data_IF_068397999862
#
_entry.id   IF_068397999862
#
_cell.length_a   1.000
_cell.length_b   1.000
_cell.length_c   1.000
_cell.angle_alpha   90.00
_cell.angle_beta   90.00
_cell.angle_gamma   90.00
#
_symmetry.space_group_name_H-M   'P 1'
#
loop_
_entity.id
_entity.type
_entity.pdbx_description
1 polymer ?
#
# COMPACT_ATOMS: atom_id res chain seq x y z
N UNK A 1 3.65 -0.31 -11.93
CA UNK A 1 2.16 0.13 -11.08
C UNK A 1 1.39 -0.63 -10.39
N UNK A 2 1.05 -0.27 -9.35
CA UNK A 2 -0.02 -1.07 -8.57
C UNK A 2 -1.55 -0.29 -8.67
N UNK A 3 -1.74 -1.38 -8.93
CA UNK A 3 -3.60 -1.52 -8.77
C UNK A 3 -4.56 -1.14 -7.77
N UNK A 4 -5.33 -1.17 -7.18
CA UNK A 4 -6.03 -0.67 -5.58
C UNK A 4 -7.44 -1.90 -6.06
N UNK A 5 -7.00 -2.31 -5.54
CA UNK A 5 -8.36 -3.52 -5.13
C UNK A 5 -9.46 -2.95 -4.41
N UNK A 6 -10.87 -3.06 -4.68
CA UNK A 6 -11.78 -2.66 -4.41
C UNK A 6 -12.61 -3.92 -3.71
N UNK A 7 -13.64 -3.29 -2.76
CA UNK A 7 -14.51 -4.65 -1.81
C UNK A 7 -14.87 -5.59 -2.38
N UNK A 8 -14.55 -6.74 -1.79
CA UNK A 8 -15.23 -8.36 -2.19
C UNK A 8 -13.54 -8.89 -2.76
N UNK A 9 -12.44 -8.39 -2.46
CA UNK A 9 -10.72 -8.68 -2.74
C UNK A 9 -10.94 -9.56 -1.79
N UNK A 10 -10.72 -10.98 -1.51
CA UNK A 10 -10.24 -11.74 -0.24
C UNK A 10 -9.31 -11.30 0.64
N UNK A 11 -7.96 -10.61 -0.08
CA UNK A 11 -6.82 -9.79 0.43
C UNK A 11 -7.19 -8.89 2.09
N UNK A 12 -8.68 -8.37 1.04
CA UNK A 12 -9.26 -7.12 2.11
C UNK A 12 -9.00 -7.61 3.12
N UNK A 13 -9.84 -8.73 3.58
CA UNK A 13 -9.97 -9.44 5.05
C UNK A 13 -9.24 -10.37 5.35
N UNK A 14 -8.21 -10.74 4.82
CA UNK A 14 -7.23 -12.00 5.47
C UNK A 14 -6.25 -10.82 6.38
N UNK A 15 -5.92 -11.62 7.49
CA UNK A 15 -4.85 -10.97 8.24
C UNK A 15 -3.50 -10.81 7.77
N UNK A 16 -3.04 -9.62 7.45
CA UNK A 16 -1.97 -9.40 7.21
C UNK A 16 -0.74 -9.87 7.91
N UNK A 17 0.41 -10.17 7.17
CA UNK A 17 1.36 -10.90 7.43
C UNK A 17 2.86 -9.96 8.08
N UNK A 18 3.90 -10.46 9.27
CA UNK A 18 4.33 -9.47 9.61
C UNK A 18 5.46 -9.85 8.45
N UNK A 19 6.37 -8.16 8.63
CA UNK A 19 7.47 -7.75 7.14
C UNK A 19 8.76 -8.64 7.79
N UNK A 20 9.37 -9.48 7.29
CA UNK A 20 10.89 -10.53 8.19
C UNK A 20 11.89 -9.58 7.45
N UNK A 21 11.84 -9.40 6.36
CA UNK A 21 13.27 -8.86 5.33
C UNK A 21 12.92 -7.60 4.64
N UNK A 22 13.80 -6.58 5.66
CA UNK A 22 13.68 -5.10 5.11
C UNK A 22 14.82 -4.63 3.67
N UNK A 23 14.90 -5.42 2.33
CA UNK A 23 15.48 -5.41 1.78
C UNK A 23 14.80 -4.58 0.49
N UNK A 24 15.19 -4.56 -0.72
CA UNK A 24 15.37 -3.80 -1.95
C UNK A 24 13.75 -4.15 -2.40
N UNK A 25 13.49 -5.14 -2.32
CA UNK A 25 11.86 -5.65 -2.67
C UNK A 25 10.96 -4.83 -1.81
N UNK A 26 10.75 -4.72 -0.54
CA UNK A 26 10.11 -3.83 0.34
C UNK A 26 10.51 -2.57 0.21
N UNK A 27 11.44 -1.88 -0.39
CA UNK A 27 11.88 -0.36 -0.91
C UNK A 27 11.06 -0.04 -2.20
N UNK A 28 11.18 -0.74 -2.88
CA UNK A 28 10.22 -1.06 -4.39
C UNK A 28 8.94 -0.88 -3.80
N UNK A 29 8.29 -2.01 -2.66
CA UNK A 29 7.30 -2.09 -3.07
C UNK A 29 6.33 -0.38 -2.09
N UNK A 30 7.12 -0.27 -1.51
CA UNK A 30 7.15 0.99 -0.74
C UNK A 30 6.61 2.24 -1.75
N UNK A 31 7.92 2.68 -2.72
CA UNK A 31 7.86 3.37 -3.84
C UNK A 31 6.47 3.46 -4.77
N UNK A 32 6.45 1.87 -4.44
CA UNK A 32 4.97 1.77 -6.11
C UNK A 32 3.86 1.88 -5.23
N UNK A 33 3.54 1.90 -4.38
CA UNK A 33 2.19 2.16 -2.91
C UNK A 33 2.05 3.67 -3.01
N UNK A 34 3.14 4.35 -2.57
CA UNK A 34 3.27 6.25 -2.66
C UNK A 34 2.89 6.63 -4.10
N UNK A 35 3.54 5.99 -4.91
CA UNK A 35 2.71 6.26 -6.41
C UNK A 35 1.33 6.35 -6.55
N UNK A 36 0.94 4.93 -6.40
CA UNK A 36 -0.19 4.24 -6.56
C UNK A 36 -1.23 4.99 -5.64
N UNK A 37 -1.43 5.68 -4.22
CA UNK A 37 -1.62 6.72 -3.71
C UNK A 37 -1.69 8.25 -3.78
N UNK A 38 -0.80 8.55 -4.62
CA UNK A 38 -0.73 10.07 -5.25
C UNK A 38 -1.67 9.68 -6.27
N UNK A 39 -1.80 9.18 -7.10
CA UNK A 39 -2.66 8.96 -8.23
C UNK A 39 -4.18 8.71 -7.92
N UNK A 40 -4.80 7.90 -7.21
CA UNK A 40 -5.51 7.90 -6.63
C UNK A 40 -6.33 9.46 -5.97
N UNK A 41 -5.12 9.97 -5.72
CA UNK A 41 -5.58 11.15 -4.62
C UNK A 41 -5.86 10.89 -3.46
N UNK A 42 -5.18 9.83 -2.91
CA UNK A 42 -5.47 9.19 -1.19
C UNK A 42 -5.05 9.91 -0.30
N UNK A 43 -5.26 9.81 0.52
CA UNK A 43 -3.81 10.08 1.81
C UNK A 43 -3.35 8.98 3.01
N UNK A 44 -3.74 7.96 3.06
CA UNK A 44 -3.04 7.10 2.89
C UNK A 44 -3.52 5.85 2.41
N UNK A 45 -2.13 4.55 2.43
CA UNK A 45 -2.66 3.16 1.34
C UNK A 45 -1.72 2.09 2.41
N UNK A 46 -2.80 0.87 2.58
CA UNK A 46 -2.22 -0.16 3.13
C UNK A 46 -2.02 -1.04 1.85
N UNK A 47 -1.08 -2.35 1.88
CA UNK A 47 -0.35 -3.00 1.39
C UNK A 47 -1.87 -4.13 0.66
N UNK A 48 -2.21 -4.46 1.31
CA UNK A 48 -3.35 -5.50 1.31
C UNK A 48 -4.33 -4.86 0.03
N UNK A 49 -4.62 -3.17 0.26
CA UNK A 49 -5.67 -2.94 -0.99
C UNK A 49 -4.38 -2.50 -2.34
N UNK A 50 -3.44 -3.19 -2.35
CA UNK A 50 -2.67 -3.28 -3.49
C UNK A 50 -2.47 -4.69 -3.88
N UNK A 51 -3.17 -5.97 -3.16
CA UNK A 51 -2.67 -7.02 -3.35
C UNK A 51 -1.77 -8.12 -2.60
N UNK A 52 -1.00 -7.08 -2.05
CA UNK A 52 0.19 -7.70 -1.00
C UNK A 52 -0.62 -7.87 0.64
N UNK A 53 -0.66 -9.13 1.02
CA UNK A 53 -0.96 -9.20 2.53
C UNK A 53 0.16 -9.24 3.58
N UNK A 54 0.80 -7.96 3.48
CA UNK A 54 1.61 -7.53 4.51
C UNK A 54 1.56 -6.55 5.50
N UNK A 55 1.88 -6.62 6.38
CA UNK A 55 1.80 -5.56 7.55
C UNK A 55 2.55 -4.33 7.01
N UNK A 56 2.30 -3.44 6.31
CA UNK A 56 2.48 -2.31 5.91
C UNK A 56 1.50 -1.22 5.42
N UNK A 57 1.64 0.03 5.85
CA UNK A 57 0.86 0.88 5.30
C UNK A 57 1.51 2.14 5.38
N UNK A 58 1.29 3.19 4.33
CA UNK A 58 2.03 4.67 4.21
C UNK A 58 0.91 5.44 4.30
N UNK A 59 1.26 6.99 5.05
CA UNK A 59 -0.13 7.76 5.06
C UNK A 59 0.96 8.73 4.44
N UNK A 60 0.37 9.74 4.14
CA UNK A 60 0.78 11.07 3.08
C UNK A 60 -0.03 12.25 4.64
N UNK A 61 1.43 13.26 5.51
CA UNK A 61 0.85 13.84 6.10
C UNK A 61 0.87 15.17 5.78
N UNK A 62 1.03 15.47 4.67
CA UNK A 62 1.69 16.91 4.27
C UNK A 62 1.04 17.61 3.92
N UNK A 63 1.09 19.12 4.25
CA UNK A 63 -0.09 20.13 3.48
C UNK A 63 -0.08 20.40 1.54
N UNK A 64 0.80 19.55 1.10
CA UNK A 64 0.63 19.73 0.04
C UNK A 64 -0.42 19.08 -1.18
N UNK A 65 -1.34 19.74 -1.89
CA UNK A 65 -2.61 20.06 -2.70
C UNK A 65 -2.57 18.70 -3.57
N UNK A 66 -3.69 17.95 -3.47
CA UNK A 66 -3.54 16.48 -4.21
C UNK A 66 -4.09 16.95 -5.79
#
# INVERSE_FOLDING_TARGET
MLDIVKYGEPVLVQKALDIQDFGRKLATLVTDMHDAMKRDRGIGLAAPQVGVSQRLFIVGLDDEPL
#
